data_IF_917806013939
#
_entry.id   IF_917806013939
#
_cell.length_a   1.000
_cell.length_b   1.000
_cell.length_c   1.000
_cell.angle_alpha   90.00
_cell.angle_beta   90.00
_cell.angle_gamma   90.00
#
_symmetry.space_group_name_H-M   'P 1'
#
loop_
_entity.id
_entity.type
_entity.pdbx_description
1 polymer ?
#
# COMPACT_ATOMS: atom_id res chain seq x y z
N UNK A 1 -4.07 14.20 8.33
CA UNK A 1 -5.23 13.73 8.07
C UNK A 1 -5.32 12.27 7.35
N UNK A 2 -4.07 11.79 6.84
CA UNK A 2 -4.07 10.17 6.21
C UNK A 2 -4.72 10.02 4.62
N UNK A 3 -4.48 11.57 3.96
CA UNK A 3 -5.00 11.12 2.13
C UNK A 3 -3.49 11.73 1.53
N UNK A 4 -3.44 11.45 0.98
CA UNK A 4 -2.65 12.09 -0.57
C UNK A 4 -3.49 12.89 -0.88
N UNK A 5 -2.23 14.15 -1.13
CA UNK A 5 -3.57 15.18 -1.52
C UNK A 5 -2.57 15.57 -3.27
N UNK A 6 -1.66 14.80 -3.75
CA UNK A 6 -0.69 15.01 -5.14
C UNK A 6 -0.90 13.22 -5.70
N UNK A 7 -1.02 13.39 -6.97
CA UNK A 7 -0.60 12.00 -8.06
C UNK A 7 1.01 11.64 -7.34
N UNK A 8 0.84 10.25 -6.89
CA UNK A 8 2.27 9.60 -7.21
C UNK A 8 1.82 8.12 -8.29
N UNK A 9 2.87 8.29 -8.81
CA UNK A 9 2.81 6.77 -9.54
C UNK A 9 4.45 6.36 -9.37
N UNK A 10 4.32 4.64 -9.35
CA UNK A 10 5.38 3.58 -9.58
C UNK A 10 5.27 3.09 -10.58
N UNK A 11 6.38 2.96 -10.90
CA UNK A 11 6.80 1.85 -12.52
C UNK A 11 7.16 0.53 -12.00
N UNK A 12 6.98 -0.62 -12.27
CA UNK A 12 7.88 -1.68 -11.65
C UNK A 12 9.11 -1.46 -10.60
N UNK A 13 8.10 -1.07 -9.58
CA UNK A 13 8.83 -0.92 -8.45
C UNK A 13 8.03 -1.86 -7.38
N UNK A 14 9.14 -2.62 -6.57
CA UNK A 14 8.65 -3.63 -5.52
C UNK A 14 7.53 -3.23 -4.23
N UNK A 15 7.10 -4.05 -3.78
CA UNK A 15 5.92 -3.69 -2.71
C UNK A 15 6.20 -2.91 -1.91
N UNK A 16 7.92 -3.31 -1.11
CA UNK A 16 8.40 -2.97 -0.23
C UNK A 16 8.68 -1.51 -0.10
N UNK A 17 9.09 -1.36 -1.20
CA UNK A 17 9.25 0.50 -1.45
C UNK A 17 8.09 1.42 -1.94
N UNK A 18 6.83 0.88 -2.43
CA UNK A 18 5.77 1.58 -2.43
C UNK A 18 5.25 2.02 -1.09
N UNK A 19 5.66 0.62 -0.51
CA UNK A 19 4.70 0.89 1.15
C UNK A 19 5.09 1.80 2.03
N UNK A 20 6.60 1.75 1.87
CA UNK A 20 7.68 3.06 2.55
C UNK A 20 7.18 4.34 2.26
N UNK A 21 6.86 4.06 1.17
CA UNK A 21 6.50 5.95 0.45
C UNK A 21 5.14 6.08 1.53
N UNK A 22 4.28 4.98 1.08
CA UNK A 22 2.88 4.79 1.30
C UNK A 22 2.49 5.60 3.02
N UNK A 23 3.42 4.95 3.60
CA UNK A 23 3.98 4.72 5.14
C UNK A 23 4.21 6.39 5.62
N UNK A 24 5.21 6.50 5.07
CA UNK A 24 5.97 7.78 5.36
C UNK A 24 5.18 9.26 5.29
N UNK A 25 3.96 8.90 4.67
CA UNK A 25 2.74 10.25 4.26
C UNK A 25 1.78 9.90 5.18
N UNK A 26 1.58 8.58 6.01
CA UNK A 26 0.76 8.51 6.41
C UNK A 26 0.97 7.99 8.09
N UNK A 27 1.12 8.21 8.94
CA UNK A 27 1.15 7.84 10.57
C UNK A 27 0.23 6.85 10.66
N UNK A 28 -1.22 7.59 10.77
CA UNK A 28 -2.35 7.40 11.10
C UNK A 28 -2.67 5.95 11.52
N UNK A 29 -2.31 5.08 10.04
CA UNK A 29 -2.77 3.96 9.58
C UNK A 29 -1.64 3.28 8.71
N UNK A 30 -1.11 2.24 8.95
CA UNK A 30 0.17 1.99 8.63
C UNK A 30 -0.52 0.79 7.70
N UNK A 31 0.54 0.19 6.39
CA UNK A 31 0.05 -0.64 5.80
C UNK A 31 1.49 -1.29 5.83
N UNK A 32 1.30 -2.63 6.16
CA UNK A 32 2.19 -4.19 6.11
C UNK A 32 1.73 -5.18 5.77
N UNK A 33 3.17 -6.04 5.23
CA UNK A 33 3.00 -6.92 4.57
C UNK A 33 3.10 -8.03 5.50
N UNK A 34 1.73 -9.45 5.30
CA UNK A 34 1.63 -10.32 6.17
C UNK A 34 2.94 -11.20 6.10
N UNK A 35 3.97 -11.19 4.47
CA UNK A 35 4.24 -12.05 4.49
C UNK A 35 5.80 -11.10 4.06
N UNK A 36 6.99 -11.48 4.52
CA UNK A 36 7.95 -11.17 3.91
C UNK A 36 8.09 -11.18 2.18
N UNK A 37 8.37 -12.18 2.00
CA UNK A 37 8.35 -12.66 0.46
C UNK A 37 7.27 -11.44 -0.55
N UNK A 38 6.20 -10.78 -0.23
CA UNK A 38 5.72 -10.46 -0.30
C UNK A 38 6.12 -8.87 -0.57
N UNK A 39 7.00 -8.72 -0.27
CA UNK A 39 7.76 -7.26 -0.09
C UNK A 39 8.63 -7.13 -1.85
N UNK A 40 8.65 -8.46 -2.38
CA UNK A 40 9.47 -8.35 -3.26
C UNK A 40 8.82 -8.59 -5.03
N UNK A 41 7.02 -8.33 -4.63
CA UNK A 41 6.37 -8.20 -5.96
C UNK A 41 6.31 -7.23 -6.24
N UNK A 42 6.42 -7.19 -7.67
CA UNK A 42 6.61 -5.87 -7.88
C UNK A 42 5.43 -5.57 -9.27
N UNK A 43 4.98 -4.18 -8.96
CA UNK A 43 3.67 -3.48 -9.92
C UNK A 43 4.20 -1.75 -10.19
N UNK A 44 3.10 -2.03 -11.19
CA UNK A 44 2.71 -0.62 -11.71
C UNK A 44 1.27 0.45 -11.58
N UNK A 45 1.52 1.28 -10.72
CA UNK A 45 0.26 1.88 -10.25
C UNK A 45 0.37 3.34 -9.95
N UNK A 46 -0.70 3.70 -9.98
CA UNK A 46 -0.49 5.30 -9.65
C UNK A 46 -1.69 5.10 -8.89
N UNK A 47 -1.67 6.65 -7.70
CA UNK A 47 -2.85 7.03 -6.67
C UNK A 47 -2.73 8.46 -7.41
N UNK A 48 -3.90 8.56 -6.96
CA UNK A 48 -4.35 10.25 -7.17
C UNK A 48 -5.63 10.97 -5.82
N UNK A 49 -4.77 11.15 -4.83
CA UNK A 49 -5.47 11.80 -3.69
C UNK A 49 -6.11 10.48 -3.18
N UNK A 50 -5.25 9.58 -2.56
CA UNK A 50 -6.08 8.34 -2.23
C UNK A 50 -5.79 8.88 -1.02
N UNK A 51 -6.57 8.20 -0.01
CA UNK A 51 -6.54 7.46 1.56
C UNK A 51 -6.06 6.30 1.66
N UNK A 52 -4.88 5.86 2.19
CA UNK A 52 -4.21 4.34 2.83
C UNK A 52 -5.02 3.47 2.68
N UNK A 53 -6.40 3.45 3.22
CA UNK A 53 -7.40 2.92 2.21
C UNK A 53 -7.65 2.08 0.85
N UNK A 54 -7.46 3.09 0.20
CA UNK A 54 -7.90 2.83 -0.78
C UNK A 54 -6.48 2.27 -1.67
N UNK A 55 -5.51 3.02 -1.23
CA UNK A 55 -3.94 2.61 -1.86
C UNK A 55 -3.96 1.17 -1.57
N UNK A 56 -4.33 0.31 -0.26
CA UNK A 56 -4.49 -0.63 0.18
C UNK A 56 -4.96 -1.84 -0.78
N UNK A 57 -6.65 -1.00 -0.78
CA UNK A 57 -7.24 -1.95 -1.69
C UNK A 57 -6.89 -1.92 -3.32
N UNK A 58 -6.15 -1.37 -3.64
CA UNK A 58 -5.56 -0.97 -4.99
C UNK A 58 -4.40 -1.83 -5.30
N UNK A 59 -3.77 -1.67 -4.20
CA UNK A 59 -2.59 -3.12 -4.04
C UNK A 59 -3.30 -4.12 -3.84
N UNK A 60 -3.84 -4.14 -3.42
CA UNK A 60 -4.58 -5.76 -3.22
C UNK A 60 -5.01 -6.37 -4.52
N UNK A 61 -5.77 -5.56 -4.85
CA UNK A 61 -6.54 -6.00 -6.04
C UNK A 61 -5.62 -5.53 -7.42
N UNK A 62 -4.73 -4.89 -7.44
CA UNK A 62 -3.61 -5.37 -8.49
C UNK A 62 -2.66 -6.74 -8.64
N UNK A 63 -2.75 -7.50 -6.96
CA UNK A 63 -1.83 -8.17 -6.83
C UNK A 63 -2.33 -9.50 -6.33
N UNK A 64 -3.44 -9.50 -6.45
CA UNK A 64 -4.45 -10.91 -6.04
C UNK A 64 -4.63 -10.95 -4.66
N UNK A 65 -4.30 -9.58 -3.66
CA UNK A 65 -3.92 -10.14 -2.44
C UNK A 65 -5.20 -9.73 -1.58
N UNK A 66 -5.47 -10.09 -0.28
CA UNK A 66 -6.15 -9.54 0.99
C UNK A 66 -5.96 -8.94 1.79
N UNK A 67 -6.53 -7.67 2.36
CA UNK A 67 -6.58 -6.49 3.07
C UNK A 67 -7.78 -7.26 4.20
N UNK A 68 -6.59 -7.30 5.21
CA UNK A 68 -7.20 -6.82 6.97
C UNK A 68 -7.13 -5.84 7.72
N UNK A 69 -7.75 -5.76 8.37
CA UNK A 69 -7.63 -4.72 9.31
C UNK A 69 -7.49 -5.25 10.54
N UNK A 70 -6.08 -4.98 11.36
CA UNK A 70 -5.82 -5.37 12.40
C UNK A 70 -4.66 -3.65 13.33
N UNK A 71 -5.07 -4.00 14.74
CA UNK A 71 -4.28 -2.53 15.91
C UNK A 71 -4.03 -1.21 14.75
N UNK A 72 -4.78 -1.46 13.91
CA UNK A 72 -4.84 0.56 13.30
C UNK A 72 -3.47 0.01 12.17
N UNK A 73 -3.54 -1.24 11.54
CA UNK A 73 -3.03 -1.33 10.52
C UNK A 73 -3.21 -2.31 9.25
N UNK A 74 -3.65 -1.72 8.17
CA UNK A 74 -3.95 -2.73 7.24
C UNK A 74 -2.61 -3.92 6.75
N UNK A 75 -3.17 -4.76 6.58
CA UNK A 75 -2.18 -6.41 5.98
C UNK A 75 -2.88 -6.33 4.91
N UNK A 76 -1.69 -6.88 4.03
CA UNK A 76 -1.71 -7.48 2.70
C UNK A 76 -1.04 -8.76 2.88
N UNK A 77 -1.78 -9.54 2.23
CA UNK A 77 -2.02 -11.22 2.50
C UNK A 77 -2.69 -12.01 1.58
N UNK A 78 -1.81 -13.50 1.05
CA UNK A 78 -2.13 -13.66 0.34
C UNK A 78 -3.54 -14.57 0.64
#
# INVERSE_FOLDING_TARGET
SGRYTRNIRFKDECLEDILRVVNDENSALRLQVGSPALNRRRLTIEFSDSSPEVVAELICYALGLKCSREDGKLILSE
#
